data_IF_244105990173
#
_entry.id   IF_244105990173
#
_cell.length_a   1.000
_cell.length_b   1.000
_cell.length_c   1.000
_cell.angle_alpha   90.00
_cell.angle_beta   90.00
_cell.angle_gamma   90.00
#
_symmetry.space_group_name_H-M   'P 1'
#
loop_
_entity.id
_entity.type
_entity.pdbx_description
1 polymer ?
#
# COMPACT_ATOMS: atom_id res chain seq x y z
N UNK A 1 -8.00 5.92 -13.87
CA UNK A 1 -7.05 6.30 -14.83
C UNK A 1 -5.62 5.59 -14.68
N UNK A 2 -4.89 5.42 -15.79
CA UNK A 2 -4.06 4.44 -15.71
C UNK A 2 -2.30 5.38 -15.82
N UNK A 3 -1.96 4.80 -14.91
CA UNK A 3 -0.35 5.49 -14.24
C UNK A 3 0.88 4.26 -13.73
N UNK A 4 1.70 4.08 -15.22
CA UNK A 4 2.75 3.63 -15.86
C UNK A 4 3.95 3.35 -14.66
N UNK A 5 4.40 2.33 -14.60
CA UNK A 5 5.73 2.39 -13.37
C UNK A 5 6.81 2.05 -14.49
N UNK A 6 8.19 1.30 -14.08
CA UNK A 6 9.20 1.07 -14.00
C UNK A 6 9.23 -0.65 -14.39
N UNK A 7 7.84 -1.41 -13.29
CA UNK A 7 7.38 -2.76 -13.62
C UNK A 7 6.05 -3.24 -13.92
N UNK A 8 5.54 -2.05 -14.39
CA UNK A 8 3.83 -2.20 -15.27
C UNK A 8 2.96 -1.28 -14.94
N UNK A 9 1.50 -1.30 -14.58
CA UNK A 9 1.03 -0.64 -15.04
C UNK A 9 -0.36 -0.43 -13.96
N UNK A 10 -0.07 0.56 -13.70
CA UNK A 10 -1.40 0.64 -12.83
C UNK A 10 -2.83 1.01 -13.47
N UNK A 11 -3.48 0.78 -13.03
CA UNK A 11 -5.11 1.34 -13.10
C UNK A 11 -6.10 1.51 -11.79
N UNK A 12 -6.11 2.81 -11.52
CA UNK A 12 -6.86 3.12 -10.42
C UNK A 12 -8.18 4.03 -10.48
N UNK A 13 -9.04 3.16 -10.98
CA UNK A 13 -10.68 3.38 -10.76
C UNK A 13 -11.15 4.65 -10.22
N UNK A 14 -12.07 5.80 -10.83
CA UNK A 14 -12.66 7.21 -9.95
C UNK A 14 -13.04 6.17 -8.32
N UNK A 15 -12.80 7.16 -7.64
CA UNK A 15 -13.05 7.38 -6.33
C UNK A 15 -14.46 7.11 -6.28
N UNK A 16 -15.43 6.01 -5.68
CA UNK A 16 -16.87 6.36 -4.86
C UNK A 16 -16.80 7.22 -3.92
N UNK A 17 -16.75 8.35 -3.30
CA UNK A 17 -16.34 9.11 -2.07
C UNK A 17 -17.88 8.38 -1.59
N UNK A 18 -17.80 8.21 0.16
CA UNK A 18 -19.04 8.06 0.77
C UNK A 18 -18.89 9.04 1.64
N UNK A 19 -20.18 9.24 1.84
CA UNK A 19 -20.89 10.41 2.45
C UNK A 19 -22.39 9.53 3.17
N UNK A 20 -22.63 9.34 4.64
CA UNK A 20 -23.65 8.27 4.34
C UNK A 20 -25.12 9.29 4.99
N UNK A 21 -24.72 10.71 4.75
CA UNK A 21 -25.55 11.89 5.12
C UNK A 21 -25.46 12.71 4.27
N UNK A 22 -25.73 12.92 2.90
CA UNK A 22 -24.99 13.71 2.19
C UNK A 22 -26.16 15.27 2.59
N UNK A 23 -25.04 16.40 2.53
CA UNK A 23 -25.50 17.88 3.16
C UNK A 23 -26.13 18.05 4.34
N UNK A 24 -25.71 16.92 5.44
CA UNK A 24 -26.18 17.32 6.75
C UNK A 24 -25.01 17.19 7.64
N UNK A 25 -24.70 18.10 8.38
CA UNK A 25 -23.50 17.97 9.35
C UNK A 25 -24.19 17.70 10.55
N UNK A 26 -24.02 16.27 10.89
CA UNK A 26 -23.90 15.14 12.11
C UNK A 26 -22.87 14.29 11.98
N UNK A 27 -23.33 13.32 12.77
CA UNK A 27 -22.13 12.67 13.02
C UNK A 27 -22.68 11.17 12.00
N UNK A 28 -21.41 10.89 11.08
CA UNK A 28 -21.44 10.15 9.88
C UNK A 28 -20.59 9.16 9.36
N UNK A 29 -20.33 8.41 8.68
CA UNK A 29 -19.66 7.80 7.94
C UNK A 29 -19.13 8.53 6.73
N UNK A 30 -17.48 9.03 6.92
CA UNK A 30 -16.85 10.09 5.22
C UNK A 30 -15.75 8.92 5.08
N UNK A 31 -15.83 8.79 3.61
CA UNK A 31 -14.71 8.04 3.43
C UNK A 31 -14.40 7.62 1.67
N UNK A 32 -13.85 7.09 1.13
CA UNK A 32 -13.82 6.41 -0.09
C UNK A 32 -13.51 5.52 -0.67
N UNK A 33 -14.31 4.73 -1.64
CA UNK A 33 -13.85 3.15 -1.73
C UNK A 33 -12.73 3.13 -3.15
N UNK A 34 -11.68 2.71 -3.49
CA UNK A 34 -10.65 2.58 -4.09
C UNK A 34 -10.77 1.41 -4.75
N UNK A 35 -10.42 1.30 -6.16
CA UNK A 35 -10.27 0.07 -6.55
C UNK A 35 -9.02 0.32 -7.24
N UNK A 36 -7.97 -0.66 -7.12
CA UNK A 36 -6.62 -0.36 -8.05
C UNK A 36 -6.50 -2.06 -8.55
N UNK A 37 -6.23 -1.86 -9.70
CA UNK A 37 -5.42 -3.04 -10.40
C UNK A 37 -4.02 -3.03 -11.11
N UNK A 38 -3.15 -3.92 -11.19
CA UNK A 38 -1.95 -3.60 -11.40
C UNK A 38 -1.71 -4.66 -12.63
N UNK A 39 -1.09 -3.80 -13.87
CA UNK A 39 -0.55 -4.89 -14.75
C UNK A 39 0.76 -5.08 -15.00
N UNK A 40 1.33 -6.50 -14.87
CA UNK A 40 2.75 -6.59 -14.77
C UNK A 40 3.58 -6.15 -15.94
N UNK A 41 4.59 -5.64 -16.05
CA UNK A 41 5.14 -5.21 -17.39
C UNK A 41 5.63 -6.59 -17.85
N UNK A 42 6.38 -6.63 -19.06
CA UNK A 42 6.76 -7.90 -20.31
C UNK A 42 7.63 -8.80 -19.53
N UNK A 43 8.87 -7.54 -18.58
CA UNK A 43 10.18 -8.15 -17.96
C UNK A 43 9.99 -8.60 -16.37
N UNK A 44 8.61 -8.28 -15.83
CA UNK A 44 8.76 -8.86 -14.53
C UNK A 44 8.38 -10.45 -14.43
N UNK A 45 8.88 -11.42 -14.00
CA UNK A 45 8.28 -12.88 -13.80
C UNK A 45 8.37 -13.19 -12.38
N UNK A 46 6.78 -13.21 -11.97
CA UNK A 46 6.58 -13.36 -10.39
C UNK A 46 5.40 -14.20 -10.62
N UNK A 47 4.59 -15.40 -9.61
CA UNK A 47 4.23 -16.50 -9.32
C UNK A 47 2.90 -15.70 -8.67
N UNK A 48 2.86 -14.56 -7.45
CA UNK A 48 2.67 -14.09 -6.74
C UNK A 48 2.88 -12.41 -6.92
N UNK A 49 1.76 -11.52 -7.29
CA UNK A 49 1.73 -10.25 -6.79
C UNK A 49 0.59 -10.03 -5.93
N UNK A 50 1.11 -9.05 -5.11
CA UNK A 50 -0.02 -8.69 -4.34
C UNK A 50 0.54 -7.30 -3.87
N UNK A 51 -0.86 -6.21 -2.97
CA UNK A 51 -0.32 -5.04 -2.90
C UNK A 51 -0.14 -4.81 -1.01
N UNK A 52 0.69 -4.42 -0.94
CA UNK A 52 0.98 -3.58 0.64
C UNK A 52 0.53 -2.19 0.36
N UNK A 53 -0.34 -1.80 1.41
CA UNK A 53 -0.48 -0.42 1.67
C UNK A 53 0.04 0.93 2.54
N UNK A 54 0.49 1.48 2.20
CA UNK A 54 0.49 2.38 3.63
C UNK A 54 -0.15 3.59 3.70
N UNK A 55 -0.68 3.98 5.55
CA UNK A 55 -1.97 4.86 5.30
C UNK A 55 -1.73 5.89 6.16
N UNK A 56 -2.22 7.05 6.77
CA UNK A 56 -2.05 7.87 7.53
C UNK A 56 -3.30 8.45 7.46
N UNK A 57 -4.06 8.76 8.48
CA UNK A 57 -5.53 9.16 8.24
C UNK A 57 -5.09 10.56 9.26
N UNK A 58 -5.47 11.64 9.38
CA UNK A 58 -5.29 13.26 9.69
C UNK A 58 -6.64 13.77 10.51
N UNK A 59 -6.36 14.06 11.42
CA UNK A 59 -7.42 14.93 12.32
C UNK A 59 -7.22 16.55 11.96
N UNK A 60 -8.45 17.44 11.69
CA UNK A 60 -8.42 18.70 11.76
C UNK A 60 -7.26 19.57 12.38
N UNK A 61 -6.85 18.97 13.70
CA UNK A 61 -6.09 19.56 14.38
C UNK A 61 -4.68 19.19 14.57
N UNK A 62 -4.02 18.27 13.11
CA UNK A 62 -3.33 17.91 12.85
C UNK A 62 -2.73 16.62 13.20
N UNK A 63 -3.44 16.14 14.59
CA UNK A 63 -3.12 14.76 14.61
C UNK A 63 -2.96 13.52 14.01
N UNK A 64 -2.21 12.24 14.05
CA UNK A 64 -2.90 11.34 13.63
C UNK A 64 -3.78 10.33 13.90
N UNK A 65 -5.19 9.84 13.21
CA UNK A 65 -5.94 9.19 13.54
C UNK A 65 -5.64 7.66 13.26
N UNK A 66 -4.91 6.85 14.22
CA UNK A 66 -4.52 5.61 14.34
C UNK A 66 -5.19 5.04 15.14
N UNK A 67 -5.46 2.97 14.59
CA UNK A 67 -5.90 2.56 15.82
C UNK A 67 -5.29 1.94 16.98
N UNK A 68 -5.87 1.31 17.46
CA UNK A 68 -5.10 0.85 18.63
C UNK A 68 -3.68 0.02 18.34
N UNK A 69 -3.52 -1.20 17.61
CA UNK A 69 -3.02 -1.88 16.70
C UNK A 69 -1.96 -1.13 16.05
N UNK A 70 -2.10 -0.37 15.51
CA UNK A 70 -1.29 0.80 14.84
C UNK A 70 -0.03 2.07 15.56
N UNK A 71 -0.91 2.09 16.21
CA UNK A 71 0.04 3.36 17.17
C UNK A 71 1.49 2.27 17.41
N UNK A 72 1.62 1.40 18.17
CA UNK A 72 3.23 0.65 17.90
C UNK A 72 3.78 1.15 17.04
N UNK A 73 3.65 0.89 15.77
CA UNK A 73 4.05 0.45 14.81
C UNK A 73 4.14 1.30 13.65
N UNK A 74 3.32 2.82 13.89
CA UNK A 74 3.08 4.06 12.98
C UNK A 74 4.64 4.36 13.00
N UNK A 75 4.70 5.27 12.17
CA UNK A 75 6.03 6.34 11.96
C UNK A 75 5.83 6.99 13.31
N UNK A 76 6.85 7.20 14.05
CA UNK A 76 7.11 7.64 15.33
C UNK A 76 6.96 9.32 15.28
N UNK A 77 6.59 9.92 16.15
CA UNK A 77 7.71 10.95 17.07
C UNK A 77 7.96 10.31 18.06
N UNK A 78 9.48 10.50 17.79
CA UNK A 78 10.39 10.61 18.80
C UNK A 78 10.06 11.81 19.61
N UNK A 79 9.76 11.72 20.76
CA UNK A 79 9.27 12.99 21.66
C UNK A 79 8.61 13.29 21.76
N UNK A 80 7.37 13.89 22.74
CA UNK A 80 6.37 14.44 23.33
C UNK A 80 6.00 15.86 22.49
N UNK A 81 4.51 15.57 21.96
CA UNK A 81 4.10 16.90 21.73
C UNK A 81 4.23 17.35 20.19
N UNK A 82 3.33 17.49 19.18
CA UNK A 82 3.90 18.34 17.71
C UNK A 82 3.21 17.66 16.35
N UNK A 83 2.56 17.71 15.84
CA UNK A 83 1.47 16.89 14.55
C UNK A 83 2.79 17.16 13.21
N UNK A 84 3.78 16.56 13.72
CA UNK A 84 4.80 16.42 12.05
C UNK A 84 4.25 15.79 11.22
N UNK A 85 4.29 16.50 10.13
CA UNK A 85 3.85 15.71 8.47
C UNK A 85 3.96 14.38 8.35
N UNK A 86 5.14 13.41 9.17
CA UNK A 86 5.61 12.14 8.82
C UNK A 86 4.98 11.42 10.06
N UNK A 87 4.28 11.81 10.93
CA UNK A 87 3.90 10.89 12.26
C UNK A 87 2.85 10.24 11.67
N UNK A 88 2.61 8.98 12.07
CA UNK A 88 1.32 8.14 12.12
C UNK A 88 1.39 7.52 10.52
N UNK A 89 2.12 7.53 9.90
CA UNK A 89 1.91 6.09 8.84
C UNK A 89 2.19 4.98 9.15
N UNK A 90 1.57 3.79 8.83
CA UNK A 90 1.23 2.80 9.30
C UNK A 90 1.16 1.83 8.14
N UNK A 91 1.30 0.55 7.62
CA UNK A 91 1.33 -0.47 7.21
C UNK A 91 -0.24 -0.55 7.41
N UNK A 92 -1.12 -0.35 6.31
CA UNK A 92 -2.66 -0.28 6.82
C UNK A 92 -3.11 -1.93 6.87
N UNK A 93 -3.37 -2.35 7.81
CA UNK A 93 -3.66 -3.80 8.02
C UNK A 93 -4.33 -3.72 9.69
N UNK A 94 -6.06 -4.77 9.65
CA UNK A 94 -6.55 -4.77 11.39
C UNK A 94 -5.37 -5.80 12.02
N UNK A 95 -6.19 -5.32 13.06
CA UNK A 95 -5.16 -6.26 14.26
C UNK A 95 -5.64 -7.72 14.07
N UNK A 96 -4.36 -8.92 14.92
CA UNK A 96 -4.74 -10.07 14.76
C UNK A 96 -4.19 -10.40 13.34
N UNK A 97 -3.41 -9.68 12.12
CA UNK A 97 -3.23 -10.13 11.07
C UNK A 97 -1.69 -10.72 10.83
N UNK A 98 -1.89 -11.41 10.39
CA UNK A 98 -0.39 -12.24 9.68
C UNK A 98 0.54 -11.59 9.02
N UNK A 99 -0.41 -11.19 7.94
CA UNK A 99 0.51 -10.31 6.72
C UNK A 99 0.10 -9.41 6.64
N UNK A 100 1.37 -8.54 5.77
CA UNK A 100 1.45 -7.18 5.62
C UNK A 100 1.00 -6.55 4.37
N UNK A 101 0.39 -8.03 3.70
CA UNK A 101 -0.56 -7.75 2.38
C UNK A 101 -2.13 -7.15 2.11
N UNK A 102 -2.33 -6.27 1.99
CA UNK A 102 -3.88 -6.19 1.79
C UNK A 102 -4.74 -7.30 1.34
N UNK A 103 -5.84 -7.23 2.35
CA UNK A 103 -6.48 -8.32 1.45
C UNK A 103 -6.27 -9.74 1.93
N UNK A 104 -5.46 -9.81 2.76
CA UNK A 104 -4.56 -11.65 2.81
C UNK A 104 -4.84 -11.69 4.17
N UNK A 105 -5.70 -13.27 3.96
CA UNK A 105 -6.02 -13.92 5.71
C UNK A 105 -4.88 -14.75 6.22
N UNK A 106 -4.84 -15.07 7.46
CA UNK A 106 -3.23 -15.55 7.93
C UNK A 106 -3.41 -16.81 7.49
N UNK A 107 -4.35 -17.26 6.59
CA UNK A 107 -3.75 -18.72 5.84
C UNK A 107 -2.81 -18.14 4.64
N UNK A 108 -3.08 -17.43 4.27
CA UNK A 108 -2.42 -16.46 2.81
C UNK A 108 -3.25 -16.68 1.43
N UNK A 109 -4.63 -16.86 2.08
CA UNK A 109 -5.66 -16.86 1.04
C UNK A 109 -5.81 -15.44 0.49
N UNK A 110 -6.65 -14.92 -0.48
CA UNK A 110 -7.30 -14.03 -1.03
C UNK A 110 -8.41 -13.88 -0.22
N UNK A 111 -8.44 -12.57 0.32
CA UNK A 111 -10.00 -12.68 1.42
C UNK A 111 -10.94 -11.62 0.48
N UNK A 112 -12.60 -12.31 0.54
CA UNK A 112 -13.59 -11.70 0.17
C UNK A 112 -14.20 -10.46 0.93
N UNK A 113 -14.80 -9.60 0.54
CA UNK A 113 -15.48 -8.80 1.27
C UNK A 113 -17.02 -8.91 0.83
N UNK A 114 -18.00 -8.16 1.65
CA UNK A 114 -19.31 -7.38 0.84
C UNK A 114 -19.44 -6.59 0.39
N UNK A 115 -19.60 -6.64 -1.13
CA UNK A 115 -20.00 -5.70 -2.55
C UNK A 115 -20.65 -4.19 -1.59
N UNK A 116 -19.90 -3.27 -1.96
CA UNK A 116 -20.32 -2.14 -0.97
C UNK A 116 -21.69 -1.78 -1.97
N UNK A 117 -22.08 -2.19 -3.03
CA UNK A 117 -23.89 -1.59 -3.77
C UNK A 117 -24.42 -2.77 -3.63
N UNK A 118 -24.05 -3.75 -3.21
CA UNK A 118 -24.74 -5.11 -2.81
C UNK A 118 -24.60 -5.95 -1.64
N UNK A 119 -25.05 -5.64 -0.90
CA UNK A 119 -24.77 -6.21 0.51
C UNK A 119 -24.89 -8.32 0.52
N UNK A 120 -25.66 -8.69 -0.43
CA UNK A 120 -25.90 -10.14 -0.83
C UNK A 120 -24.71 -10.62 -1.65
N UNK A 121 -23.76 -9.38 -2.13
CA UNK A 121 -23.20 -10.09 -2.96
C UNK A 121 -21.58 -10.39 -2.04
N UNK A 122 -20.36 -11.54 -2.84
CA UNK A 122 -19.08 -11.07 -2.61
C UNK A 122 -18.45 -9.69 -3.64
N UNK A 123 -17.46 -9.33 -2.87
CA UNK A 123 -16.52 -9.02 -3.91
C UNK A 123 -14.82 -9.38 -3.29
N UNK A 124 -13.99 -9.54 -4.30
CA UNK A 124 -12.67 -9.04 -3.88
C UNK A 124 -12.10 -8.15 -3.49
N UNK A 125 -11.18 -8.47 -1.89
CA UNK A 125 -10.96 -7.57 -1.61
C UNK A 125 -9.51 -7.41 -2.16
N UNK A 126 -8.94 -8.56 -2.44
CA UNK A 126 -7.67 -8.74 -3.07
C UNK A 126 -7.78 -10.03 -4.21
N UNK A 127 -6.71 -9.57 -5.23
CA UNK A 127 -6.93 -10.83 -6.44
C UNK A 127 -5.46 -10.41 -6.41
N UNK A 128 -4.37 -11.96 -6.31
CA UNK A 128 -3.15 -11.96 -6.16
C UNK A 128 -2.93 -12.10 -7.70
N UNK A 129 -2.31 -11.62 -8.49
CA UNK A 129 -1.73 -11.17 -10.06
C UNK A 129 -0.39 -12.33 -10.24
N UNK A 130 0.37 -12.36 -11.09
CA UNK A 130 1.45 -13.28 -11.72
C UNK A 130 1.56 -12.82 -13.33
N UNK A 131 2.73 -13.20 -13.19
CA UNK A 131 3.63 -12.99 -14.54
C UNK A 131 4.44 -14.23 -14.96
N UNK A 132 3.91 -15.29 -15.44
CA UNK A 132 4.83 -16.42 -15.69
C UNK A 132 5.88 -16.16 -16.50
N UNK A 133 5.40 -15.77 -18.07
CA UNK A 133 6.05 -15.02 -19.55
C UNK A 133 5.94 -14.06 -20.04
N UNK A 134 6.21 -13.73 -20.93
CA UNK A 134 5.60 -12.36 -21.50
C UNK A 134 4.61 -12.19 -22.26
N UNK A 135 3.92 -13.47 -22.08
CA UNK A 135 2.55 -13.13 -22.39
C UNK A 135 1.95 -13.23 -21.77
N UNK A 136 1.49 -14.53 -20.89
CA UNK A 136 0.78 -15.09 -20.01
C UNK A 136 1.37 -14.18 -18.29
N UNK A 137 -0.29 -13.61 -18.74
CA UNK A 137 -0.42 -12.61 -17.12
C UNK A 137 -1.78 -12.51 -16.51
N UNK A 138 -1.49 -12.45 -15.26
CA UNK A 138 -2.87 -12.61 -14.20
C UNK A 138 -3.24 -10.85 -13.44
N UNK A 139 -3.48 -9.78 -13.74
CA UNK A 139 -3.50 -8.70 -13.01
C UNK A 139 -3.62 -8.99 -11.65
N UNK A 140 -3.28 -7.99 -10.98
CA UNK A 140 -3.00 -7.94 -9.27
C UNK A 140 -4.34 -6.83 -9.53
N UNK A 141 -4.90 -6.90 -8.08
CA UNK A 141 -6.42 -6.32 -7.66
C UNK A 141 -6.27 -6.10 -6.11
N UNK A 142 -6.66 -4.34 -5.77
CA UNK A 142 -7.08 -4.07 -4.55
C UNK A 142 -8.43 -3.70 -4.58
N UNK A 143 -9.33 -3.87 -3.40
CA UNK A 143 -10.56 -2.93 -3.61
C UNK A 143 -10.00 -2.64 -1.88
N UNK A 144 -10.44 -1.18 -1.48
CA UNK A 144 -10.31 -1.02 0.07
C UNK A 144 -11.99 0.09 0.00
N UNK A 145 -12.17 -0.18 1.20
CA UNK A 145 -13.13 0.96 1.41
C UNK A 145 -12.39 1.89 3.09
N UNK A 146 -12.40 2.96 3.04
CA UNK A 146 -11.73 3.40 4.19
C UNK A 146 -12.74 4.21 4.16
N UNK A 147 -13.41 4.54 5.35
CA UNK A 147 -14.38 4.75 5.65
C UNK A 147 -14.39 4.92 7.37
N UNK A 148 -14.37 6.28 7.92
CA UNK A 148 -14.14 6.34 9.08
C UNK A 148 -15.42 7.47 9.38
N UNK A 149 -15.67 7.23 10.71
CA UNK A 149 -16.66 8.13 11.78
C UNK A 149 -16.35 9.44 11.63
N UNK A 150 -17.00 10.69 11.46
CA UNK A 150 -16.80 11.63 11.24
C UNK A 150 -17.43 12.20 12.41
N UNK A 151 -17.53 13.14 13.11
CA UNK A 151 -18.12 13.93 14.15
C UNK A 151 -18.91 15.64 13.81
N UNK A 152 -19.90 15.72 14.12
CA UNK A 152 -20.30 17.32 13.60
C UNK A 152 -19.43 18.46 13.68
N UNK A 153 -19.19 18.92 13.04
CA UNK A 153 -18.15 20.04 12.73
C UNK A 153 -16.86 19.85 12.50
N UNK A 154 -16.34 18.22 12.82
CA UNK A 154 -15.02 17.91 12.38
C UNK A 154 -14.73 17.67 11.54
N UNK A 155 -13.10 18.11 11.08
CA UNK A 155 -12.40 17.42 9.34
C UNK A 155 -11.44 15.96 9.66
N UNK A 156 -10.91 16.06 8.55
CA UNK A 156 -10.20 14.89 8.68
C UNK A 156 -9.56 14.44 7.19
N UNK A 157 -8.33 13.91 6.94
CA UNK A 157 -7.87 13.39 5.55
C UNK A 157 -7.36 12.33 6.34
N UNK A 158 -7.49 11.64 4.57
CA UNK A 158 -6.61 10.25 4.67
C UNK A 158 -5.69 10.01 3.43
N UNK A 159 -4.44 9.97 3.68
CA UNK A 159 -3.30 9.43 2.93
C UNK A 159 -2.70 8.37 2.44
N UNK A 160 -2.55 7.57 1.57
CA UNK A 160 -2.12 6.52 1.15
C UNK A 160 -1.48 6.24 0.18
N UNK A 161 -0.69 5.26 0.35
CA UNK A 161 0.22 4.84 -0.94
C UNK A 161 0.20 3.08 -0.88
N UNK A 162 -0.71 2.90 -2.02
CA UNK A 162 -0.58 1.04 -2.81
C UNK A 162 0.65 0.84 -3.59
N UNK A 163 1.18 0.09 -2.77
CA UNK A 163 2.65 -0.46 -3.56
C UNK A 163 2.13 -1.86 -4.51
N UNK A 164 2.45 -2.17 -5.38
CA UNK A 164 2.40 -3.52 -5.77
C UNK A 164 3.68 -4.40 -5.39
N UNK A 165 3.48 -5.67 -4.84
CA UNK A 165 4.30 -6.41 -4.28
C UNK A 165 4.90 -7.84 -4.94
N UNK A 166 6.29 -7.87 -5.77
CA UNK A 166 6.46 -9.37 -6.39
C UNK A 166 6.74 -10.03 -4.91
N UNK A 167 5.22 -10.72 -4.26
CA UNK A 167 6.04 -11.95 -3.04
C UNK A 167 6.93 -12.96 -3.76
N UNK A 168 6.67 -13.21 -4.99
CA UNK A 168 8.18 -14.35 -5.10
C UNK A 168 9.75 -13.97 -5.15
N UNK A 169 9.97 -12.58 -5.67
CA UNK A 169 10.81 -11.99 -5.58
C UNK A 169 11.42 -11.32 -4.28
N UNK A 170 10.37 -10.76 -4.06
CA UNK A 170 10.76 -10.21 -2.20
C UNK A 170 10.80 -8.41 -2.69
N UNK A 171 10.22 -7.88 -3.54
CA UNK A 171 10.85 -6.67 -4.72
C UNK A 171 9.17 -5.92 -5.04
N UNK A 172 9.21 -4.92 -4.83
CA UNK A 172 8.33 -3.53 -4.69
C UNK A 172 8.26 -3.09 -6.66
N UNK A 173 6.89 -3.04 -7.17
CA UNK A 173 6.46 -3.30 -8.55
C UNK A 173 6.56 -1.55 -8.61
N UNK A 174 6.37 -0.94 -7.54
CA UNK A 174 6.15 0.47 -7.78
C UNK A 174 4.88 0.98 -7.08
N UNK A 175 4.33 1.65 -7.09
CA UNK A 175 3.30 2.33 -6.33
C UNK A 175 2.55 3.57 -6.31
N UNK A 176 1.62 3.75 -6.07
CA UNK A 176 0.30 5.17 -6.69
C UNK A 176 -0.25 5.44 -5.43
N UNK A 177 -0.25 6.55 -5.18
CA UNK A 177 -0.59 7.82 -4.27
C UNK A 177 -2.15 7.85 -4.41
N UNK A 178 -2.84 7.83 -3.40
CA UNK A 178 -4.44 8.31 -3.31
C UNK A 178 -4.82 8.55 -2.20
N UNK A 179 -6.07 9.41 -1.74
CA UNK A 179 -6.34 10.31 -0.29
C UNK A 179 -7.43 10.38 -0.74
N UNK A 180 -8.33 11.30 0.20
CA UNK A 180 -9.39 11.93 0.48
C UNK A 180 -9.39 12.90 1.54
N UNK A 181 -9.91 14.00 1.28
CA UNK A 181 -10.26 15.26 2.70
C UNK A 181 -11.78 15.10 3.17
N UNK A 182 -12.22 15.38 4.24
CA UNK A 182 -13.19 15.38 4.86
C UNK A 182 -13.69 16.96 5.40
N UNK A 183 -14.91 17.68 4.91
CA UNK A 183 -14.43 19.43 5.30
C UNK A 183 -15.75 19.19 6.56
N UNK A 184 -15.96 20.29 6.90
CA UNK A 184 -16.87 20.59 8.34
C UNK A 184 -18.16 20.72 7.92
N UNK A 185 -18.91 20.23 6.87
CA UNK A 185 -19.97 19.86 6.70
C UNK A 185 -20.11 18.02 6.29
N UNK A 186 -18.83 17.48 5.97
CA UNK A 186 -18.81 15.93 5.66
C UNK A 186 -18.72 15.84 4.51
N UNK A 187 -18.29 16.45 3.51
CA UNK A 187 -18.37 16.61 2.23
C UNK A 187 -17.22 15.60 1.88
N UNK A 188 -17.09 14.59 1.06
CA UNK A 188 -15.83 14.46 1.01
C UNK A 188 -15.35 14.56 -0.61
N UNK A 189 -13.93 15.09 -0.43
CA UNK A 189 -13.36 15.19 -1.41
C UNK A 189 -12.25 14.53 -1.68
N UNK A 190 -12.33 13.89 -2.82
CA UNK A 190 -11.26 12.24 -3.56
C UNK A 190 -10.56 13.13 -3.87
N UNK A 191 -8.66 12.77 -3.90
CA UNK A 191 -7.83 13.60 -4.20
C UNK A 191 -7.36 12.22 -5.72
N UNK A 192 -6.78 13.05 -7.03
CA UNK A 192 -6.33 12.22 -8.24
C UNK A 192 -4.71 11.37 -7.66
N UNK A 193 -5.35 10.51 -8.15
CA UNK A 193 -4.54 8.83 -8.00
C UNK A 193 -2.99 9.95 -9.04
N UNK A 194 -1.83 9.39 -8.24
CA UNK A 194 -0.69 9.65 -8.91
C UNK A 194 0.44 8.74 -8.58
N UNK A 195 1.56 8.52 -9.48
CA UNK A 195 2.68 7.96 -8.86
C UNK A 195 3.44 8.44 -7.54
N UNK A 196 3.61 6.87 -6.91
CA UNK A 196 3.93 7.59 -5.68
C UNK A 196 5.52 6.66 -5.90
N UNK A 197 5.99 5.70 -6.17
CA UNK A 197 6.97 5.03 -6.60
C UNK A 197 7.43 4.25 -7.96
N UNK A 198 8.36 4.70 -8.80
CA UNK A 198 8.63 3.81 -9.95
C UNK A 198 9.20 2.26 -9.63
N UNK A 199 8.81 2.02 -8.23
CA UNK A 199 9.74 0.64 -7.85
C UNK A 199 9.49 0.46 -6.37
N UNK A 200 10.44 0.28 -5.35
CA UNK A 200 10.79 0.59 -4.00
C UNK A 200 9.96 1.60 -3.22
N UNK A 201 9.28 1.28 -2.01
CA UNK A 201 9.14 2.69 -1.29
C UNK A 201 10.48 3.16 -0.95
N UNK A 202 10.17 4.17 -0.39
CA UNK A 202 11.40 5.06 -0.04
C UNK A 202 10.66 6.13 1.22
N UNK A 203 11.34 6.48 1.87
CA UNK A 203 10.99 7.97 3.12
C UNK A 203 10.67 6.94 3.39
N UNK A 204 9.17 8.03 4.47
CA UNK A 204 7.89 7.45 5.35
C UNK A 204 7.52 6.01 5.04
N UNK A 205 7.31 5.78 3.45
CA UNK A 205 6.70 4.35 3.47
C UNK A 205 7.38 3.37 3.90
N UNK A 206 8.93 3.55 3.49
CA UNK A 206 10.07 2.65 4.28
C UNK A 206 10.12 2.47 5.30
N UNK A 207 9.72 3.70 6.28
CA UNK A 207 9.80 3.59 7.39
C UNK A 207 8.38 3.00 7.83
N UNK A 208 7.21 3.06 7.51
CA UNK A 208 6.57 2.67 7.69
C UNK A 208 6.37 0.98 8.19
N UNK A 209 7.02 0.49 6.75
CA UNK A 209 6.90 -1.14 6.50
C UNK A 209 8.12 -1.42 7.56
N UNK A 210 9.40 -0.61 7.83
CA UNK A 210 10.49 -0.98 9.17
C UNK A 210 9.50 -1.00 10.39
N UNK A 211 8.82 -0.36 10.50
CA UNK A 211 7.73 -0.16 11.67
C UNK A 211 6.54 -1.47 11.76
N UNK A 212 6.03 -2.27 10.64
CA UNK A 212 5.73 -3.58 10.74
C UNK A 212 6.62 -4.51 11.13
N UNK A 213 7.59 -4.60 10.31
CA UNK A 213 8.62 -5.79 10.54
C UNK A 213 9.47 -5.57 12.15
N UNK A 214 9.42 -4.73 12.59
CA UNK A 214 10.17 -4.11 13.97
C UNK A 214 8.83 -4.73 15.17
N UNK A 215 7.62 -4.64 14.41
CA UNK A 215 6.43 -5.54 15.77
C UNK A 215 6.49 -6.90 15.45
N UNK A 216 6.87 -7.55 14.41
CA UNK A 216 6.55 -8.53 13.77
C UNK A 216 8.13 -9.21 14.85
N UNK A 217 9.27 -8.71 15.28
CA UNK A 217 9.98 -9.00 16.03
C UNK A 217 9.68 -8.87 17.93
N UNK A 218 8.94 -8.49 18.36
CA UNK A 218 8.76 -8.00 19.57
C UNK A 218 7.93 -9.52 20.34
N UNK A 219 7.88 -9.56 21.16
CA UNK A 219 7.28 -10.76 22.40
C UNK A 219 5.77 -10.64 22.11
N UNK A 220 5.63 -12.15 21.83
CA UNK A 220 4.01 -12.35 21.94
C UNK A 220 2.68 -11.19 22.71
N UNK A 221 3.37 -11.01 24.04
CA UNK A 221 2.25 -10.45 24.93
C UNK A 221 2.10 -8.63 24.55
N UNK A 222 3.02 -8.14 24.07
CA UNK A 222 3.36 -7.06 23.27
C UNK A 222 3.02 -7.04 21.64
N UNK A 223 3.11 -8.46 20.74
CA UNK A 223 2.09 -8.05 19.62
C UNK A 223 0.98 -7.15 19.70
N UNK A 224 0.72 -6.67 18.54
CA UNK A 224 -0.52 -6.43 18.39
C UNK A 224 -1.16 -6.90 17.17
N UNK A 225 -0.84 -7.70 16.35
CA UNK A 225 -1.05 -8.37 15.15
C UNK A 225 -0.45 -9.89 15.60
N UNK A 226 -0.77 -10.74 14.87
CA UNK A 226 -0.63 -12.14 15.26
C UNK A 226 0.68 -12.54 15.39
N UNK A 227 0.54 -13.74 16.52
CA UNK A 227 1.96 -14.28 17.23
C UNK A 227 2.95 -14.40 15.85
N UNK A 228 2.55 -15.22 14.60
CA UNK A 228 3.66 -15.49 13.37
C UNK A 228 3.55 -14.24 12.35
N UNK A 229 3.60 -13.06 12.44
CA UNK A 229 3.47 -11.95 12.00
C UNK A 229 4.55 -11.92 10.72
N UNK A 230 3.82 -11.60 9.67
CA UNK A 230 5.18 -12.08 8.35
C UNK A 230 5.88 -10.71 8.35
N UNK A 231 7.11 -10.87 8.09
CA UNK A 231 7.86 -9.29 7.66
C UNK A 231 7.69 -9.05 6.08
N UNK A 232 7.31 -7.98 5.56
CA UNK A 232 7.53 -6.94 4.59
C UNK A 232 9.19 -7.06 4.03
N UNK A 233 9.09 -7.42 2.64
CA UNK A 233 10.64 -6.28 1.93
C UNK A 233 10.93 -5.43 2.71
N UNK A 234 12.02 -5.26 3.42
CA UNK A 234 12.64 -4.10 2.92
C UNK A 234 14.01 -4.04 2.02
N UNK A 235 13.77 -3.04 0.80
CA UNK A 235 14.63 -2.73 0.40
C UNK A 235 15.75 -2.70 0.57
N UNK A 236 16.91 -3.10 0.17
CA UNK A 236 18.42 -2.73 0.25
C UNK A 236 18.42 -0.94 -0.30
N UNK A 237 19.37 -0.62 0.20
CA UNK A 237 19.69 1.21 -0.17
C UNK A 237 20.51 0.45 -1.80
N UNK A 238 19.68 1.13 -2.78
CA UNK A 238 20.54 0.80 -3.76
C UNK A 238 21.82 2.26 -3.82
N UNK A 239 22.82 1.87 -3.90
CA UNK A 239 24.20 2.42 -4.17
C UNK A 239 23.43 3.47 -4.79
N UNK A 240 23.51 4.94 -4.73
CA UNK A 240 23.32 6.35 -5.19
C UNK A 240 24.02 6.37 -5.89
N UNK A 241 24.19 5.93 -7.56
CA UNK A 241 25.09 6.45 -8.53
C UNK A 241 24.55 7.93 -8.73
N UNK A 242 25.51 8.59 -7.39
CA UNK A 242 25.31 10.69 -7.92
C UNK A 242 24.74 10.69 -9.42
N UNK A 243 23.93 11.90 -9.36
CA UNK A 243 23.58 12.12 -10.50
C UNK A 243 24.21 13.52 -10.26
N UNK A 244 25.48 13.29 -11.35
CA UNK A 244 26.10 14.29 -12.12
C UNK A 244 27.41 13.99 -12.72
N UNK A 245 27.48 13.82 -14.09
CA UNK A 245 28.65 13.61 -14.91
C UNK A 245 28.83 12.88 -15.95
N UNK A 246 27.98 13.49 -17.64
CA UNK A 246 28.28 12.89 -18.45
C UNK A 246 29.84 12.68 -18.88
N UNK A 247 29.69 11.26 -19.33
CA UNK A 247 30.49 11.36 -20.63
C UNK A 247 30.40 9.66 -20.60
N UNK A 248 31.00 8.99 -21.95
CA UNK A 248 30.16 7.46 -21.92
C UNK A 248 31.27 6.44 -21.65
N UNK A 249 30.72 5.32 -21.00
CA UNK A 249 31.12 4.57 -20.63
C UNK A 249 30.15 3.22 -20.49
N UNK A 250 30.22 1.94 -21.52
CA UNK A 250 29.32 1.10 -21.44
C UNK A 250 30.39 0.12 -20.83
N UNK A 251 30.28 -0.19 -19.45
CA UNK A 251 30.72 -1.01 -18.62
C UNK A 251 30.04 -1.87 -17.88
N UNK A 252 30.35 -3.03 -18.44
CA UNK A 252 30.28 -4.80 -17.87
C UNK A 252 29.39 -5.06 -16.83
N UNK A 253 28.11 -5.70 -17.08
CA UNK A 253 26.98 -6.59 -16.20
C UNK A 253 28.00 -7.77 -16.64
N UNK A 254 28.31 -8.79 -15.65
CA UNK A 254 28.46 -10.17 -16.34
C UNK A 254 27.66 -10.04 -16.78
N UNK A 255 27.59 -11.40 -17.61
CA UNK A 255 26.45 -12.54 -18.47
C UNK A 255 26.75 -13.03 -17.56
N UNK A 256 25.91 -14.09 -17.52
CA UNK A 256 25.84 -15.17 -16.53
C UNK A 256 26.76 -16.36 -18.02
N UNK A 257 27.72 -16.77 -16.96
CA UNK A 257 28.49 -18.15 -17.52
C UNK A 257 27.85 -18.67 -18.37
N UNK A 258 27.40 -19.20 -19.53
CA UNK A 258 26.55 -20.00 -20.13
C UNK A 258 27.40 -21.49 -19.69
N UNK A 259 27.13 -22.13 -19.06
CA UNK A 259 27.84 -23.83 -19.09
C UNK A 259 27.42 -25.07 -20.20
N UNK A 260 28.44 -24.89 -21.30
CA UNK A 260 28.37 -26.13 -21.93
C UNK A 260 27.15 -26.86 -22.61
N UNK A 261 26.52 -26.92 -23.54
CA UNK A 261 26.63 -28.09 -24.37
C UNK A 261 27.08 -27.90 -26.04
N UNK A 262 28.16 -28.64 -26.10
CA UNK A 262 28.44 -29.01 -27.60
C UNK A 262 27.51 -29.99 -27.97
N UNK A 263 27.22 -29.60 -29.34
CA UNK A 263 26.88 -30.51 -30.09
C UNK A 263 27.86 -30.37 -31.31
N UNK A 264 28.71 -31.67 -31.37
CA UNK A 264 29.19 -32.42 -32.98
C UNK A 264 27.95 -33.06 -33.69
#
# INVERSE_FOLDING_TARGET
MTLKTNCGEFKVDPYKAVDAAPGKDERKSCGAHVEITFTPATTVRSSKISFVQVMKCTKGDGKPLLFDNETPRSTAKNAAGGGDADEGYAVDRLSGKKHGTYGVANDGTAEQGVDPDDATKTKDKTRFGSRTDATTHKDAFLFDRVNLPRDKGKTFSCDATSFALDETNKKYLGGVKWGYDVDTAGKVTVRAASIGSMGDPSGIQLEAIKGWNKQADEKDGAKKNHADQVKLPVPTASKEIPANGGTSGYGDYPLPKDTDRAFA
#
